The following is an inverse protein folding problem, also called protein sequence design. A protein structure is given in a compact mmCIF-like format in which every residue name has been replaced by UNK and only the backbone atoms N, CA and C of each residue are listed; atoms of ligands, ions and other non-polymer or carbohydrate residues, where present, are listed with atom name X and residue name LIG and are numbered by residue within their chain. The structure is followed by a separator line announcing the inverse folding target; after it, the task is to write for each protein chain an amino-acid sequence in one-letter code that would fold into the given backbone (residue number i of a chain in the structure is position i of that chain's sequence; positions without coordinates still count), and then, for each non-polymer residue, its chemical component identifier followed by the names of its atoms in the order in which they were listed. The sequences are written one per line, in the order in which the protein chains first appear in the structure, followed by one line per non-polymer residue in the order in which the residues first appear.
data_IF_157101173521
#
_entry.id   IF_157101173521
#
_cell.length_a   1.000
_cell.length_b   1.000
_cell.length_c   1.000
_cell.angle_alpha   90.00
_cell.angle_beta   90.00
_cell.angle_gamma   90.00
#
_symmetry.space_group_name_H-M   'P 1'
#
loop_
_entity.id
_entity.type
_entity.pdbx_description
1 polymer ?
#
# COMPACT_ATOMS: atom_id res chain seq x y z
N UNK A 1 -56.65 -20.35 -5.60
CA UNK A 1 -55.42 -19.49 -6.71
C UNK A 1 -54.49 -18.64 -5.92
N UNK A 2 -53.31 -18.95 -5.78
CA UNK A 2 -52.21 -18.44 -4.99
C UNK A 2 -51.85 -17.58 -5.63
N UNK A 3 -51.90 -16.22 -5.75
CA UNK A 3 -50.78 -15.63 -6.51
C UNK A 3 -49.15 -15.44 -5.83
N UNK A 4 -48.34 -15.47 -6.84
CA UNK A 4 -46.56 -15.97 -6.85
C UNK A 4 -46.62 -14.34 -6.85
N UNK A 5 -46.04 -14.51 -5.17
CA UNK A 5 -45.76 -13.14 -4.87
C UNK A 5 -44.25 -12.85 -5.08
N UNK A 6 -43.74 -14.00 -5.99
CA UNK A 6 -41.87 -13.32 -6.09
C UNK A 6 -41.94 -13.68 -7.68
N UNK A 7 -42.75 -12.54 -8.58
CA UNK A 7 -42.64 -12.34 -9.91
C UNK A 7 -42.29 -10.87 -9.93
N UNK A 8 -41.92 -10.27 -9.36
CA UNK A 8 -40.97 -9.37 -9.65
C UNK A 8 -40.46 -9.00 -10.96
N UNK A 9 -40.77 -8.23 -11.50
CA UNK A 9 -39.96 -8.18 -13.26
C UNK A 9 -38.91 -7.42 -12.60
N UNK A 10 -37.46 -8.27 -13.51
CA UNK A 10 -35.86 -7.43 -12.86
C UNK A 10 -36.40 -6.23 -12.81
N UNK A 11 -35.27 -5.54 -11.85
CA UNK A 11 -35.33 -3.66 -12.36
C UNK A 11 -34.43 -3.61 -13.76
N UNK A 12 -34.82 -2.54 -14.53
CA UNK A 12 -33.56 -2.36 -15.48
C UNK A 12 -32.45 -1.86 -14.89
N UNK A 13 -31.20 -2.13 -15.74
CA UNK A 13 -29.79 -1.92 -15.06
C UNK A 13 -29.48 -0.55 -15.31
N UNK A 14 -29.71 0.67 -14.44
CA UNK A 14 -29.39 1.95 -14.46
C UNK A 14 -27.34 2.08 -15.11
N UNK A 15 -27.17 2.74 -16.08
CA UNK A 15 -26.51 3.51 -15.95
C UNK A 15 -26.10 4.13 -14.91
N UNK A 16 -24.77 4.75 -14.23
CA UNK A 16 -24.13 5.75 -13.41
C UNK A 16 -24.14 6.99 -14.12
N UNK A 17 -23.98 6.79 -15.00
CA UNK A 17 -23.82 8.34 -15.37
C UNK A 17 -25.35 9.64 -16.17
N UNK A 18 -26.35 8.14 -15.88
CA UNK A 18 -27.73 8.59 -15.97
C UNK A 18 -28.13 9.29 -14.52
N UNK A 19 -27.57 9.04 -13.22
CA UNK A 19 -28.19 9.26 -12.04
C UNK A 19 -27.07 10.73 -11.53
N UNK A 20 -26.36 11.48 -12.32
CA UNK A 20 -25.65 12.56 -12.78
C UNK A 20 -26.56 13.42 -12.48
N UNK A 21 -26.98 14.00 -12.04
CA UNK A 21 -27.98 15.22 -12.50
C UNK A 21 -27.65 16.41 -13.28
N UNK A 22 -27.58 16.43 -14.88
CA UNK A 22 -27.35 17.79 -15.21
C UNK A 22 -27.99 19.09 -15.27
N UNK A 23 -26.72 19.74 -14.60
CA UNK A 23 -26.92 21.23 -14.59
C UNK A 23 -27.21 21.71 -15.98
N UNK A 24 -28.75 21.84 -16.11
CA UNK A 24 -29.13 22.84 -16.80
C UNK A 24 -28.65 24.15 -17.14
N UNK A 25 -27.09 24.65 -17.04
CA UNK A 25 -26.87 26.05 -17.48
C UNK A 25 -26.53 25.77 -19.11
N UNK A 26 -26.72 26.41 -20.14
CA UNK A 26 -26.18 26.63 -21.35
C UNK A 26 -24.84 27.46 -20.99
N UNK A 27 -23.79 27.37 -20.86
CA UNK A 27 -22.72 27.45 -21.09
C UNK A 27 -22.42 27.82 -22.58
N UNK A 28 -21.86 29.07 -22.91
CA UNK A 28 -21.58 29.89 -23.89
C UNK A 28 -19.81 29.32 -24.09
N UNK A 29 -19.86 28.44 -25.26
CA UNK A 29 -18.29 27.66 -25.26
C UNK A 29 -17.35 28.44 -26.01
N UNK A 30 -16.74 29.64 -24.69
CA UNK A 30 -15.54 30.00 -25.10
C UNK A 30 -14.56 28.49 -24.94
N UNK A 31 -13.74 28.39 -26.18
CA UNK A 31 -13.07 27.77 -26.41
C UNK A 31 -11.65 28.20 -25.28
N UNK A 32 -11.81 27.50 -23.98
CA UNK A 32 -10.81 27.83 -23.22
C UNK A 32 -9.46 26.46 -23.35
N UNK A 33 -8.29 27.20 -23.59
CA UNK A 33 -6.83 25.60 -23.71
C UNK A 33 -7.69 25.18 -22.24
N UNK A 34 -7.85 23.61 -23.24
CA UNK A 34 -7.57 22.45 -22.12
C UNK A 34 -6.56 22.67 -21.10
N UNK A 35 -6.23 23.19 -20.13
CA UNK A 35 -5.51 23.50 -18.97
C UNK A 35 -5.20 22.30 -18.43
N UNK A 36 -4.35 21.60 -18.74
CA UNK A 36 -3.63 20.57 -18.73
C UNK A 36 -3.75 19.95 -17.12
N UNK A 37 -4.18 18.65 -16.68
CA UNK A 37 -4.46 18.52 -15.55
C UNK A 37 -2.94 18.92 -14.67
N UNK A 38 -2.96 19.92 -13.75
CA UNK A 38 -1.44 20.30 -13.21
C UNK A 38 -1.41 18.88 -12.13
N UNK A 39 -0.83 17.78 -12.71
CA UNK A 39 -0.19 16.15 -11.37
C UNK A 39 0.25 17.41 -10.31
N UNK A 40 -0.49 17.57 -9.21
CA UNK A 40 -0.03 18.12 -8.46
C UNK A 40 0.96 17.46 -7.75
N UNK A 41 2.42 17.97 -7.68
CA UNK A 41 3.41 17.36 -6.77
C UNK A 41 2.89 17.23 -5.29
N UNK A 42 3.41 16.35 -4.88
CA UNK A 42 2.96 15.99 -3.62
C UNK A 42 4.31 15.90 -2.69
N UNK A 43 4.19 16.43 -1.65
CA UNK A 43 5.49 16.80 -1.00
C UNK A 43 5.23 15.12 0.26
N UNK A 44 5.95 14.13 -0.54
CA UNK A 44 6.02 13.22 0.26
C UNK A 44 6.48 13.43 1.88
N UNK A 45 7.43 14.10 2.09
CA UNK A 45 8.41 14.59 3.15
C UNK A 45 7.61 15.05 4.37
N UNK A 46 6.37 16.10 3.59
CA UNK A 46 5.35 16.30 5.05
C UNK A 46 4.52 15.55 5.01
N UNK A 47 4.05 14.78 4.19
CA UNK A 47 3.06 13.59 4.76
C UNK A 47 3.54 12.41 5.40
N UNK A 48 4.96 12.14 5.72
CA UNK A 48 5.85 10.87 6.54
C UNK A 48 6.08 11.89 7.61
N UNK A 49 6.39 13.28 7.77
CA UNK A 49 6.41 13.88 8.51
C UNK A 49 4.99 14.18 9.55
N UNK A 50 4.19 14.19 9.12
CA UNK A 50 3.28 14.37 9.63
C UNK A 50 2.60 12.66 10.04
N UNK A 51 2.77 12.15 9.56
CA UNK A 51 2.75 10.52 10.34
C UNK A 51 1.22 10.18 10.01
N UNK A 52 1.17 8.93 10.62
CA UNK A 52 -0.70 8.07 10.52
C UNK A 52 -1.42 8.68 11.45
N UNK A 53 -2.23 9.15 11.28
CA UNK A 53 -3.60 10.11 11.47
C UNK A 53 -4.85 9.61 11.26
N UNK A 54 -5.83 9.30 12.29
CA UNK A 54 -7.08 8.96 12.81
C UNK A 54 -8.14 9.63 11.98
N UNK A 55 -9.09 9.52 11.06
CA UNK A 55 -9.95 10.75 10.46
C UNK A 55 -9.36 11.17 9.50
N UNK A 56 -8.12 11.25 9.21
CA UNK A 56 -7.59 12.61 7.98
C UNK A 56 -7.71 11.75 6.55
N UNK A 57 -7.85 13.15 5.85
CA UNK A 57 -8.33 13.17 4.47
C UNK A 57 -6.55 12.64 3.26
N UNK A 58 -5.52 11.97 4.48
CA UNK A 58 -3.69 12.10 4.00
C UNK A 58 -4.17 10.65 3.33
N UNK A 59 -2.71 10.63 2.87
CA UNK A 59 -2.15 9.14 2.48
C UNK A 59 -1.99 8.34 3.39
N UNK A 60 -1.56 8.22 4.03
CA UNK A 60 -1.34 8.01 5.63
C UNK A 60 -2.23 7.59 6.57
N UNK A 61 -3.62 6.96 6.75
CA UNK A 61 -4.13 6.95 7.38
C UNK A 61 -4.59 5.45 8.07
N UNK A 62 -5.14 5.67 9.36
CA UNK A 62 -6.41 4.57 9.75
C UNK A 62 -7.34 3.99 9.01
N UNK A 63 -7.50 2.51 9.26
CA UNK A 63 -8.54 2.08 8.56
C UNK A 63 -8.53 1.51 7.00
N UNK A 64 -7.50 1.71 6.56
CA UNK A 64 -7.06 1.79 5.15
C UNK A 64 -6.02 0.78 5.24
N UNK A 65 -5.25 -0.25 3.92
CA UNK A 65 -3.92 -0.92 4.04
C UNK A 65 -3.58 0.06 2.62
N UNK A 66 -2.53 0.00 3.12
CA UNK A 66 -1.66 0.86 1.88
C UNK A 66 -0.47 -0.03 1.87
N UNK A 67 -0.02 -0.36 0.36
CA UNK A 67 1.09 -1.08 -0.06
C UNK A 67 1.92 -0.01 -0.79
N UNK A 68 3.36 -0.33 -0.44
CA UNK A 68 4.65 -0.13 -1.34
C UNK A 68 4.97 -1.35 -1.89
N UNK A 69 4.98 -0.79 -3.71
CA UNK A 69 5.71 -1.48 -4.50
C UNK A 69 7.04 -0.66 -5.23
N UNK A 70 7.86 -1.66 -5.27
CA UNK A 70 8.73 -0.52 -6.28
C UNK A 70 8.28 -1.60 -7.79
N UNK A 71 9.10 -0.04 -8.72
CA UNK A 71 9.07 -0.47 -10.14
C UNK A 71 10.07 -2.25 -10.50
N UNK A 72 9.90 -2.72 -11.20
CA UNK A 72 10.61 -4.11 -11.19
C UNK A 72 11.75 -3.16 -12.37
N UNK A 73 13.20 -3.36 -11.87
CA UNK A 73 13.90 -3.07 -12.77
C UNK A 73 15.34 -4.37 -13.10
N UNK A 74 16.17 -4.14 -14.00
CA UNK A 74 17.14 -5.60 -14.34
C UNK A 74 18.09 -5.38 -13.28
N UNK A 75 18.75 -4.04 -13.10
CA UNK A 75 19.51 -4.52 -11.40
C UNK A 75 18.88 -4.54 -10.07
N UNK A 76 19.35 -5.56 -9.50
CA UNK A 76 18.70 -5.72 -8.51
C UNK A 76 19.45 -5.90 -7.13
N UNK A 77 19.94 -4.43 -7.25
CA UNK A 77 20.94 -4.78 -6.03
C UNK A 77 21.01 -4.20 -4.78
N UNK A 78 19.56 -3.68 -4.54
CA UNK A 78 19.27 -2.64 -3.35
C UNK A 78 17.51 -3.48 -2.92
N UNK A 79 17.24 -4.32 -2.51
CA UNK A 79 15.68 -4.72 -2.02
C UNK A 79 15.81 -4.25 -0.32
N UNK A 80 16.46 -3.55 0.04
CA UNK A 80 16.61 -2.87 1.14
C UNK A 80 15.69 -1.38 1.00
N UNK A 81 15.89 -1.14 0.09
CA UNK A 81 15.30 0.38 -0.59
C UNK A 81 13.74 0.33 -0.50
N UNK A 82 12.96 -0.73 -0.64
CA UNK A 82 11.55 -0.87 -0.57
C UNK A 82 11.05 -0.77 0.59
N UNK A 83 11.40 -1.13 1.58
CA UNK A 83 11.44 -0.99 3.14
C UNK A 83 11.78 0.37 3.93
N UNK A 84 12.44 1.79 3.24
CA UNK A 84 12.89 2.16 3.63
C UNK A 84 11.59 3.79 4.02
N UNK A 85 11.16 4.08 2.80
CA UNK A 85 9.72 4.98 3.00
C UNK A 85 8.62 4.11 4.44
N UNK A 86 8.48 2.71 4.22
CA UNK A 86 7.61 2.31 5.17
C UNK A 86 8.40 2.26 6.98
N UNK A 87 9.47 2.28 6.38
CA UNK A 87 10.25 2.27 8.00
C UNK A 87 10.03 3.71 8.78
N UNK A 88 10.86 4.63 7.29
CA UNK A 88 10.30 6.20 7.78
C UNK A 88 8.74 6.58 8.13
N UNK A 89 8.00 6.30 7.76
CA UNK A 89 6.83 6.11 8.20
C UNK A 89 6.37 5.53 9.83
N UNK A 90 6.86 4.69 9.70
CA UNK A 90 6.55 3.93 11.14
C UNK A 90 7.42 4.47 12.20
N UNK A 91 8.75 4.86 11.59
CA UNK A 91 9.53 5.40 13.14
C UNK A 91 9.26 6.77 13.48
N UNK A 92 8.31 7.61 12.01
CA UNK A 92 7.78 8.73 12.55
C UNK A 92 6.81 8.31 12.94
N UNK A 93 5.98 7.46 12.96
CA UNK A 93 4.94 7.36 13.93
C UNK A 93 5.50 6.80 15.49
N UNK A 94 6.08 5.92 15.63
CA UNK A 94 6.25 5.80 17.11
C UNK A 94 6.86 6.76 17.87
N UNK A 95 7.85 8.05 17.38
CA UNK A 95 8.21 9.15 17.74
C UNK A 95 7.15 9.95 18.39
N UNK A 96 5.96 10.24 17.44
CA UNK A 96 4.93 11.14 17.92
C UNK A 96 3.91 10.53 18.93
N UNK A 97 4.02 9.35 19.11
CA UNK A 97 3.06 8.73 20.04
C UNK A 97 4.18 8.10 21.71
N UNK A 98 4.61 9.20 21.69
CA UNK A 98 5.95 9.25 22.99
C UNK A 98 5.02 9.24 24.38
N UNK A 99 4.07 10.25 23.96
CA UNK A 99 3.07 10.11 25.20
C UNK A 99 2.05 8.94 25.97
N UNK A 100 1.88 8.16 24.80
CA UNK A 100 0.67 6.86 24.52
C UNK A 100 1.55 5.43 24.98
N UNK A 101 1.39 4.45 26.09
CA UNK A 101 1.92 3.69 26.58
C UNK A 101 1.40 2.43 25.43
N UNK A 102 0.34 2.75 24.72
CA UNK A 102 -0.74 1.69 24.27
C UNK A 102 -0.61 1.70 22.89
N UNK A 103 0.52 2.78 22.32
CA UNK A 103 0.36 2.76 20.49
C UNK A 103 1.97 1.73 19.99
N UNK A 104 0.77 0.14 19.88
CA UNK A 104 1.81 -1.15 19.73
C UNK A 104 1.95 -1.09 17.84
N UNK A 105 2.92 -1.15 17.47
CA UNK A 105 3.38 -1.67 16.51
C UNK A 105 3.71 -3.01 16.10
N UNK A 106 3.16 -3.51 15.22
CA UNK A 106 3.79 -5.27 14.47
C UNK A 106 4.05 -4.82 13.50
N UNK A 107 5.35 -6.45 13.17
CA UNK A 107 5.97 -6.08 11.42
C UNK A 107 6.19 -7.54 11.44
N UNK A 108 5.74 -8.24 10.55
CA UNK A 108 5.24 -9.59 9.95
C UNK A 108 6.41 -9.30 9.11
N UNK A 109 7.49 -9.92 8.98
CA UNK A 109 8.73 -10.16 7.90
C UNK A 109 9.49 -11.23 7.52
N UNK A 110 9.79 -11.47 6.45
CA UNK A 110 11.07 -12.75 6.33
C UNK A 110 11.89 -12.57 6.47
N UNK A 111 12.99 -13.52 7.20
CA UNK A 111 14.14 -13.48 7.93
C UNK A 111 14.90 -12.80 6.53
N UNK A 112 15.12 -13.20 5.46
CA UNK A 112 15.84 -12.21 4.83
C UNK A 112 15.69 -10.76 4.47
N UNK A 113 15.17 -10.39 5.10
CA UNK A 113 14.56 -9.19 4.89
C UNK A 113 15.08 -7.98 6.14
N UNK A 114 15.83 -7.10 6.13
CA UNK A 114 16.24 -7.25 6.99
C UNK A 114 16.42 -5.21 7.12
N UNK A 115 15.42 -4.77 6.45
CA UNK A 115 15.19 -3.47 6.63
C UNK A 115 14.07 -2.68 7.70
N UNK A 116 13.72 -3.45 8.29
CA UNK A 116 12.83 -3.37 9.92
C UNK A 116 13.22 -4.09 10.79
N UNK A 117 14.71 -4.72 10.42
CA UNK A 117 15.61 -5.16 11.71
C UNK A 117 15.56 -4.05 12.87
N UNK A 118 16.05 -4.59 14.43
CA UNK A 118 15.59 -3.59 15.43
C UNK A 118 16.93 -2.59 15.29
N UNK A 119 18.03 -3.08 15.02
CA UNK A 119 19.08 -2.87 14.69
C UNK A 119 19.11 -1.10 13.21
N UNK A 120 18.30 -1.27 12.49
CA UNK A 120 17.89 -0.06 11.49
C UNK A 120 16.48 0.87 11.99
N UNK A 121 15.66 0.21 12.98
CA UNK A 121 14.52 0.87 13.80
C UNK A 121 15.45 1.92 15.15
N UNK A 122 16.74 1.05 14.98
CA UNK A 122 16.55 2.26 16.48
C UNK A 122 17.20 3.47 16.18
N UNK A 123 18.22 3.07 14.87
CA UNK A 123 19.51 4.13 14.38
C UNK A 123 17.99 5.17 13.81
N UNK A 124 16.94 5.00 13.31
CA UNK A 124 16.35 5.76 12.47
C UNK A 124 15.57 6.21 13.42
N UNK A 125 15.24 5.72 14.55
CA UNK A 125 14.96 6.58 15.90
C UNK A 125 15.37 7.96 16.66
N UNK A 126 16.92 7.92 16.77
CA UNK A 126 18.16 8.16 17.19
C UNK A 126 18.51 9.07 16.05
N UNK A 127 18.05 9.44 14.57
CA UNK A 127 18.78 10.20 13.90
C UNK A 127 17.55 10.94 13.30
N UNK A 128 18.05 12.10 13.04
CA UNK A 128 17.51 13.21 12.30
C UNK A 128 17.36 14.72 13.59
N UNK A 129 16.89 15.53 13.31
CA UNK A 129 17.46 16.72 13.66
C UNK A 129 16.20 16.78 15.30
N UNK A 130 15.12 15.66 15.47
CA UNK A 130 14.23 15.20 16.65
C UNK A 130 14.37 14.17 17.09
N UNK A 131 15.84 13.03 16.85
CA UNK A 131 15.96 11.92 17.49
C UNK A 131 15.72 12.03 18.68
N UNK A 132 14.86 10.46 19.01
CA UNK A 132 15.18 10.34 20.40
C UNK A 132 16.54 9.89 21.15
N UNK A 133 16.54 10.33 22.58
CA UNK A 133 17.67 9.65 23.34
C UNK A 133 17.75 8.22 23.17
N UNK A 134 19.00 7.43 23.64
CA UNK A 134 18.92 6.33 23.47
C UNK A 134 17.86 5.54 24.43
N UNK A 135 17.83 5.93 25.43
CA UNK A 135 17.13 5.24 26.74
C UNK A 135 15.14 5.50 26.13
N UNK A 136 14.98 6.62 25.74
CA UNK A 136 13.66 6.69 24.93
C UNK A 136 13.68 5.81 23.61
N UNK A 137 14.36 5.79 22.83
CA UNK A 137 14.33 4.75 21.49
C UNK A 137 14.48 3.74 21.70
N UNK A 138 15.03 3.06 23.23
CA UNK A 138 14.68 1.84 23.17
C UNK A 138 13.04 1.28 24.23
N UNK A 139 12.46 2.08 24.98
CA UNK A 139 11.57 2.10 25.40
C UNK A 139 10.16 2.22 24.75
N UNK A 140 10.89 2.84 22.91
CA UNK A 140 10.00 2.82 22.16
C UNK A 140 9.99 1.62 21.75
N UNK A 141 11.24 0.55 21.09
CA UNK A 141 10.92 -0.71 20.92
C UNK A 141 10.79 -1.85 21.64
N UNK A 142 10.18 -1.45 22.51
CA UNK A 142 9.62 -2.37 23.62
C UNK A 142 8.64 -2.47 23.43
N UNK A 143 7.84 -1.46 22.62
CA UNK A 143 6.07 -1.64 22.02
C UNK A 143 5.84 -2.13 20.29
N UNK A 144 7.21 -2.45 20.02
CA UNK A 144 7.48 -3.18 18.81
C UNK A 144 7.67 -4.74 18.69
N UNK A 145 6.54 -4.89 18.34
CA UNK A 145 6.52 -6.36 17.92
C UNK A 145 6.81 -7.44 16.85
N UNK A 146 8.29 -7.96 16.54
CA UNK A 146 8.83 -8.11 15.46
C UNK A 146 8.31 -9.90 15.34
N UNK A 147 7.85 -9.83 14.18
CA UNK A 147 7.14 -11.40 14.01
C UNK A 147 8.03 -11.45 12.72
N UNK A 148 9.10 -12.95 12.96
CA UNK A 148 9.58 -13.52 11.68
C UNK A 148 8.67 -14.38 11.18
N UNK A 149 8.80 -14.49 9.81
CA UNK A 149 7.85 -15.91 9.54
C UNK A 149 8.55 -16.47 8.18
N UNK A 150 8.38 -17.21 7.86
CA UNK A 150 9.52 -18.62 7.02
C UNK A 150 8.44 -18.66 5.63
N UNK A 151 7.09 -19.06 5.83
CA UNK A 151 6.18 -19.06 4.49
C UNK A 151 4.44 -18.03 4.44
N UNK A 152 4.20 -18.40 3.87
CA UNK A 152 2.93 -17.66 3.70
C UNK A 152 1.85 -18.32 4.76
N UNK A 153 1.40 -19.53 5.02
CA UNK A 153 0.99 -20.06 6.31
C UNK A 153 0.99 -19.47 7.93
N UNK A 154 2.34 -19.42 8.16
CA UNK A 154 3.10 -18.62 9.11
C UNK A 154 2.95 -16.88 9.04
N UNK A 155 2.66 -16.42 8.12
CA UNK A 155 2.36 -14.94 8.11
C UNK A 155 0.86 -14.82 8.02
N UNK A 156 0.24 -16.03 8.01
CA UNK A 156 -1.21 -15.42 8.13
C UNK A 156 -1.27 -15.87 9.37
N UNK A 157 -1.02 -16.88 9.61
CA UNK A 157 -1.07 -17.12 11.49
C UNK A 157 -0.19 -16.30 12.55
N UNK A 158 0.62 -15.21 12.04
CA UNK A 158 0.77 -14.01 12.60
C UNK A 158 -0.28 -13.03 12.40
N UNK A 159 -0.74 -12.74 11.35
CA UNK A 159 -1.69 -12.03 11.40
C UNK A 159 -2.96 -12.32 12.23
N UNK A 160 -3.44 -13.24 12.27
CA UNK A 160 -4.60 -13.40 13.04
C UNK A 160 -3.98 -13.80 14.57
N UNK A 161 -2.91 -13.91 14.90
CA UNK A 161 -2.43 -13.16 16.16
C UNK A 161 -2.66 -12.12 16.68
N UNK A 162 -1.98 -10.68 15.81
CA UNK A 162 -2.02 -9.42 15.75
C UNK A 162 -3.77 -9.22 15.67
N UNK A 163 -4.56 -9.77 14.56
CA UNK A 163 -5.99 -9.19 15.10
C UNK A 163 -6.51 -9.67 16.53
N UNK A 164 -6.31 -10.47 17.32
CA UNK A 164 -6.60 -11.04 18.18
C UNK A 164 -6.19 -10.49 19.37
N UNK A 165 -4.73 -9.84 19.37
CA UNK A 165 -4.11 -8.31 20.35
C UNK A 165 -4.89 -7.46 20.23
N UNK A 166 -5.25 -6.71 18.63
CA UNK A 166 -6.07 -5.85 18.50
C UNK A 166 -7.76 -5.65 19.41
N UNK A 167 -8.18 -6.84 18.92
CA UNK A 167 -9.19 -6.64 19.68
C UNK A 167 -9.66 -6.75 21.20
N UNK A 168 -9.14 -7.16 21.67
CA UNK A 168 -7.94 -7.00 23.17
C UNK A 168 -7.46 -5.25 23.61
N UNK A 169 -6.94 -5.11 22.70
CA UNK A 169 -6.84 -3.33 22.53
C UNK A 169 -8.30 -2.73 22.79
N UNK A 170 -8.93 -3.30 21.56
CA UNK A 170 -10.09 -2.62 21.49
C UNK A 170 -11.32 -2.55 22.31
N UNK A 171 -11.24 -3.77 23.52
CA UNK A 171 -12.19 -3.90 24.40
C UNK A 171 -11.46 -2.87 25.72
N UNK A 172 -10.47 -2.83 25.74
CA UNK A 172 -10.18 -2.22 27.14
C UNK A 172 -10.15 -0.86 26.57
N UNK A 173 -9.99 -0.19 25.33
CA UNK A 173 -10.39 1.26 25.08
C UNK A 173 -12.07 1.67 24.82
N UNK A 174 -12.64 0.61 24.73
CA UNK A 174 -14.45 0.62 25.39
C UNK A 174 -14.82 0.74 26.98
N UNK A 175 -13.42 0.51 27.79
CA UNK A 175 -13.66 0.45 29.08
C UNK A 175 -13.65 1.97 29.77
N UNK A 176 -15.05 2.41 30.60
CA UNK A 176 -15.04 4.34 30.80
C UNK A 176 -13.86 4.47 31.58
N UNK A 177 -13.17 3.78 32.39
CA UNK A 177 -12.09 4.29 32.93
C UNK A 177 -10.54 4.25 32.75
N UNK A 178 -10.70 4.07 31.27
CA UNK A 178 -9.46 4.32 30.76
C UNK A 178 -9.57 4.76 29.16
N UNK A 179 -10.70 5.20 28.74
CA UNK A 179 -11.50 5.79 27.72
C UNK A 179 -10.17 7.51 27.05
N UNK A 180 -9.74 7.95 28.19
CA UNK A 180 -9.62 9.29 28.15
C UNK A 180 -7.99 9.37 27.72
N UNK A 181 -7.24 8.81 28.12
CA UNK A 181 -5.75 8.21 27.85
C UNK A 181 -5.71 7.32 26.09
N UNK A 182 -6.22 6.48 26.01
CA UNK A 182 -6.25 5.67 24.74
C UNK A 182 -6.81 5.69 23.72
N UNK A 183 -7.71 7.29 23.66
CA UNK A 183 -8.69 7.40 22.14
C UNK A 183 -7.74 7.90 21.23
N UNK A 184 -6.44 8.06 21.42
CA UNK A 184 -5.50 8.93 20.71
C UNK A 184 -4.16 8.01 20.21
N UNK A 185 -4.41 6.76 20.72
CA UNK A 185 -3.30 5.90 20.22
C UNK A 185 -3.33 5.35 19.07
N UNK A 186 -2.68 5.12 18.25
CA UNK A 186 -3.21 4.41 16.87
C UNK A 186 -1.46 3.41 16.61
N UNK A 187 -2.42 2.40 16.25
CA UNK A 187 -1.41 1.08 15.84
C UNK A 187 -0.77 0.93 14.63
N UNK A 188 -0.13 0.26 14.30
CA UNK A 188 0.53 0.00 12.98
C UNK A 188 0.74 -1.58 12.71
N UNK A 189 0.24 -2.35 11.91
CA UNK A 189 0.60 -3.03 11.07
C UNK A 189 1.60 -2.84 9.85
N UNK A 190 3.14 -3.34 9.86
CA UNK A 190 3.83 -3.60 8.82
C UNK A 190 3.57 -5.26 8.05
N UNK A 191 3.52 -5.59 6.92
CA UNK A 191 3.79 -7.13 6.80
C UNK A 191 4.23 -6.52 5.87
N UNK A 192 5.61 -7.73 5.56
CA UNK A 192 6.27 -7.35 4.26
C UNK A 192 6.49 -8.79 3.61
N UNK A 193 6.69 -8.84 2.21
CA UNK A 193 6.89 -9.95 1.40
C UNK A 193 6.03 -11.38 1.53
N UNK A 194 4.70 -11.24 1.41
CA UNK A 194 3.11 -11.75 1.14
C UNK A 194 3.51 -11.85 -0.27
N UNK A 195 3.91 -11.38 -0.64
CA UNK A 195 4.25 -11.77 -2.46
C UNK A 195 5.24 -12.72 -3.40
N UNK A 196 6.46 -12.40 -2.63
CA UNK A 196 7.94 -13.58 -2.08
C UNK A 196 7.26 -14.79 -1.15
N UNK A 197 6.28 -15.06 -0.20
CA UNK A 197 6.10 -15.81 0.37
C UNK A 197 4.50 -17.03 -0.26
N UNK A 198 4.24 -15.97 -1.34
CA UNK A 198 3.24 -16.64 -2.52
C UNK A 198 3.28 -17.05 -3.24
N UNK A 199 4.44 -16.97 -3.67
CA UNK A 199 5.48 -17.43 -5.35
C UNK A 199 5.69 -18.62 -4.36
N UNK A 200 5.92 -19.31 -3.10
CA UNK A 200 6.94 -20.41 -2.76
C UNK A 200 5.92 -21.21 -2.40
N UNK A 201 4.15 -20.64 -2.48
CA UNK A 201 3.37 -21.97 -2.18
C UNK A 201 3.15 -21.95 -4.01
N UNK A 202 3.01 -21.01 -4.74
CA UNK A 202 3.12 -21.20 -5.99
C UNK A 202 3.89 -22.60 -7.17
N UNK A 203 5.06 -22.36 -6.73
CA UNK A 203 6.33 -23.59 -7.12
C UNK A 203 5.81 -24.54 -6.06
N UNK A 204 5.42 -24.74 -5.22
CA UNK A 204 5.19 -26.15 -4.63
C UNK A 204 3.99 -26.49 -4.69
N UNK A 205 3.00 -26.07 -5.25
CA UNK A 205 1.35 -26.37 -6.10
C UNK A 205 1.09 -25.99 -7.45
N UNK A 206 0.51 -24.61 -7.07
CA UNK A 206 -0.06 -24.31 -8.67
C UNK A 206 -0.42 -22.61 -8.33
N UNK A 207 -0.50 -22.12 -9.32
CA UNK A 207 -0.50 -20.16 -9.05
C UNK A 207 -2.11 -20.21 -8.28
N UNK A 208 -3.09 -20.79 -9.03
CA UNK A 208 -4.50 -20.41 -8.44
C UNK A 208 -4.48 -21.18 -6.61
N UNK A 209 -3.48 -21.95 -5.96
CA UNK A 209 -3.51 -22.35 -5.02
C UNK A 209 -3.16 -21.22 -3.92
N UNK A 210 -2.01 -20.67 -4.40
CA UNK A 210 -0.92 -19.70 -4.28
C UNK A 210 -1.87 -18.21 -4.16
N UNK A 211 -2.03 -17.94 -5.32
CA UNK A 211 -3.65 -16.82 -5.55
C UNK A 211 -4.22 -16.80 -4.09
N UNK A 212 -5.23 -18.32 -4.05
CA UNK A 212 -6.70 -18.48 -2.90
C UNK A 212 -6.07 -18.02 -1.70
N UNK A 213 -5.02 -18.31 -1.50
CA UNK A 213 -4.15 -18.50 0.32
C UNK A 213 -4.11 -17.18 0.48
N UNK A 214 -3.27 -16.02 -0.40
CA UNK A 214 -3.18 -15.07 -0.87
C UNK A 214 -4.34 -14.07 -0.51
N UNK A 215 -5.18 -14.25 -1.31
CA UNK A 215 -6.29 -13.71 -1.78
C UNK A 215 -7.22 -13.70 0.25
N UNK A 216 -7.25 -15.04 1.10
CA UNK A 216 -7.63 -15.09 2.09
C UNK A 216 -6.94 -13.97 2.80
N UNK A 217 -5.58 -14.45 3.26
CA UNK A 217 -4.37 -13.18 4.12
C UNK A 217 -5.05 -11.78 3.76
N UNK A 218 -5.23 -11.56 2.17
CA UNK A 218 -5.30 -10.04 2.19
C UNK A 218 -6.97 -9.73 2.75
N UNK A 219 -7.83 -10.71 2.71
CA UNK A 219 -9.42 -10.44 3.17
C UNK A 219 -9.31 -10.01 4.52
N UNK A 220 -8.18 -11.21 4.97
CA UNK A 220 -8.05 -11.10 7.13
C UNK A 220 -7.28 -9.77 7.34
N UNK A 221 -6.75 -9.14 6.51
CA UNK A 221 -5.80 -7.74 6.56
C UNK A 221 -7.08 -6.92 6.61
N UNK A 222 -7.75 -6.80 5.28
CA UNK A 222 -8.65 -5.64 5.36
C UNK A 222 -10.42 -5.83 6.12
N UNK A 223 -10.36 -6.81 6.35
CA UNK A 223 -11.66 -6.57 7.68
C UNK A 223 -11.11 -6.52 8.66
N UNK A 224 -9.74 -6.45 9.25
CA UNK A 224 -8.73 -6.08 10.61
C UNK A 224 -8.65 -4.45 10.19
N UNK A 225 -8.16 -4.17 9.12
CA UNK A 225 -8.15 -2.47 8.92
C UNK A 225 -9.73 -2.11 8.89
N UNK A 226 -10.67 -2.66 8.85
CA UNK A 226 -12.04 -2.07 8.63
C UNK A 226 -12.92 -1.80 10.15
N UNK A 227 -12.55 -3.10 10.55
CA UNK A 227 -12.98 -3.03 12.53
C UNK A 227 -12.21 -2.28 12.79
N UNK A 228 -11.25 -2.25 12.57
CA UNK A 228 -10.01 -1.13 13.44
C UNK A 228 -9.84 0.42 12.93
N UNK A 229 -10.87 0.55 11.93
CA UNK A 229 -10.55 1.58 11.62
C UNK A 229 -10.04 3.27 12.03
N UNK A 230 -10.49 3.20 13.24
CA UNK A 230 -10.19 4.49 14.11
C UNK A 230 -8.79 4.44 14.53
N UNK A 231 -7.99 3.54 14.82
CA UNK A 231 -6.87 3.28 15.53
C UNK A 231 -5.77 2.89 14.20
N UNK A 232 -6.04 1.81 13.75
CA UNK A 232 -5.09 0.34 13.00
C UNK A 232 -4.74 1.38 11.23
N UNK A 233 -3.45 1.05 10.91
CA UNK A 233 -2.90 1.55 9.68
C UNK A 233 -2.39 0.36 9.42
N UNK A 234 -2.27 -0.57 8.40
CA UNK A 234 -2.13 -1.36 7.48
C UNK A 234 -1.34 -0.99 6.52
N UNK A 235 0.11 -1.60 6.53
CA UNK A 235 1.22 -1.27 5.46
C UNK A 235 1.69 -2.48 5.40
N UNK A 236 1.59 -2.73 3.63
CA UNK A 236 2.07 -4.17 3.05
C UNK A 236 3.05 -3.95 2.17
N UNK A 237 4.29 -4.64 2.05
CA UNK A 237 5.98 -3.86 1.23
C UNK A 237 5.53 -5.45 0.56
N UNK A 238 5.40 -5.38 -0.48
CA UNK A 238 5.82 -5.88 -1.68
C UNK A 238 7.02 -6.40 -2.49
N UNK A 239 8.35 -6.97 -2.07
CA UNK A 239 9.40 -7.24 -2.53
C UNK A 239 9.51 -7.84 -4.10
N UNK A 240 8.56 -8.87 -4.12
CA UNK A 240 8.92 -8.76 -5.82
C UNK A 240 9.09 -7.67 -7.19
N UNK A 241 8.58 -6.76 -7.09
CA UNK A 241 8.24 -5.49 -7.64
C UNK A 241 7.34 -5.95 -8.82
N UNK A 242 6.83 -4.02 -9.20
CA UNK A 242 5.59 -4.29 -10.40
C UNK A 242 6.04 -4.38 -12.04
N UNK A 243 5.22 -4.91 -12.58
CA UNK A 243 5.84 -4.02 -14.00
C UNK A 243 6.99 -6.14 -14.54
N UNK A 244 7.28 -5.59 -15.93
CA UNK A 244 8.07 -6.21 -16.27
C UNK A 244 9.35 -6.08 -16.51
N UNK A 245 10.70 -6.86 -16.20
CA UNK A 245 11.89 -5.98 -16.49
C UNK A 245 12.23 -6.08 -17.33
N UNK A 246 11.92 -4.82 -19.08
CA UNK A 246 12.02 -4.68 -19.80
C UNK A 246 13.18 -4.05 -19.97
N UNK A 247 13.95 -4.32 -21.20
CA UNK A 247 14.84 -3.05 -21.87
C UNK A 247 15.20 -2.27 -22.09
N UNK A 248 15.43 -1.20 -21.33
CA UNK A 248 15.02 0.12 -21.67
C UNK A 248 16.91 0.31 -22.47
N UNK A 249 17.62 -0.63 -22.66
CA UNK A 249 19.17 -0.79 -23.02
C UNK A 249 19.08 -1.22 -24.43
N UNK A 250 17.95 -0.24 -25.52
CA UNK A 250 18.14 -0.21 -26.71
C UNK A 250 18.15 0.98 -27.85
N UNK A 251 18.82 1.86 -27.14
CA UNK A 251 19.50 2.74 -27.79
C UNK A 251 20.61 2.44 -28.86
N UNK A 252 20.19 1.77 -29.83
CA UNK A 252 21.10 1.61 -31.10
C UNK A 252 21.34 0.38 -31.52
N UNK A 253 20.68 -0.65 -31.29
CA UNK A 253 20.69 -1.92 -31.86
C UNK A 253 19.47 -2.18 -32.46
N UNK A 254 18.89 -2.38 -34.43
CA UNK A 254 18.50 -2.84 -35.17
C UNK A 254 17.32 -3.53 -34.43
N UNK A 255 16.01 -3.21 -34.21
CA UNK A 255 14.69 -3.57 -34.15
C UNK A 255 13.92 -2.78 -35.43
N UNK A 256 14.28 -3.50 -36.59
CA UNK A 256 13.57 -3.36 -37.54
C UNK A 256 12.61 -4.29 -37.88
N UNK A 257 12.52 -5.38 -37.21
CA UNK A 257 12.15 -6.81 -37.30
C UNK A 257 10.76 -7.40 -36.20
N UNK A 258 11.13 -6.88 -35.26
CA UNK A 258 9.86 -6.63 -34.21
C UNK A 258 9.25 -6.55 -33.00
N UNK A 259 8.41 -5.67 -34.03
CA UNK A 259 7.59 -4.41 -33.36
C UNK A 259 6.01 -5.70 -33.09
N UNK A 260 6.03 -5.70 -31.45
CA UNK A 260 4.88 -6.13 -31.38
C UNK A 260 3.56 -6.43 -32.87
N UNK A 261 2.81 -6.99 -32.93
CA UNK A 261 1.84 -6.67 -33.94
C UNK A 261 0.78 -6.08 -33.54
N UNK A 262 0.48 -5.02 -33.87
CA UNK A 262 -0.85 -4.35 -33.50
C UNK A 262 -1.89 -5.06 -32.92
N UNK A 263 -2.09 -6.33 -32.67
CA UNK A 263 -2.90 -7.51 -32.55
C UNK A 263 -2.75 -7.55 -31.07
N UNK A 264 -1.47 -7.51 -30.53
CA UNK A 264 -0.77 -8.25 -29.25
C UNK A 264 -1.17 -7.16 -28.34
N UNK A 265 -0.40 -5.69 -28.85
CA UNK A 265 -0.75 -4.70 -27.76
C UNK A 265 -2.55 -4.56 -27.83
N UNK A 266 -3.56 -4.09 -28.40
CA UNK A 266 -4.52 -4.30 -28.29
C UNK A 266 -5.47 -5.31 -27.21
N UNK A 267 -4.81 -6.67 -26.95
CA UNK A 267 -5.37 -7.42 -26.58
C UNK A 267 -5.06 -7.71 -24.97
N UNK A 268 -4.01 -6.77 -24.70
CA UNK A 268 -3.58 -6.34 -22.86
C UNK A 268 -4.83 -5.78 -22.30
N UNK A 269 -6.03 -6.39 -21.35
CA UNK A 269 -6.57 -5.94 -20.89
C UNK A 269 -6.09 -4.60 -19.94
N UNK A 270 -6.50 -3.48 -19.99
CA UNK A 270 -6.12 -2.49 -19.15
C UNK A 270 -6.49 -2.45 -17.36
N UNK A 271 -5.34 -2.76 -17.20
CA UNK A 271 -5.60 -3.33 -15.66
C UNK A 271 -6.12 -2.11 -14.73
N UNK A 272 -6.43 -1.11 -15.20
CA UNK A 272 -6.46 0.13 -14.47
C UNK A 272 -5.68 1.21 -14.07
N UNK A 273 -4.60 0.25 -13.86
CA UNK A 273 -3.23 0.85 -12.84
C UNK A 273 -2.00 1.26 -13.75
N UNK A 274 -1.87 2.58 -13.76
CA UNK A 274 -0.66 3.16 -14.84
C UNK A 274 0.61 4.23 -13.83
N UNK A 275 1.58 3.86 -14.45
CA UNK A 275 2.79 4.89 -13.43
C UNK A 275 3.15 5.68 -14.82
N UNK A 276 3.14 7.10 -14.45
CA UNK A 276 3.63 8.25 -15.29
C UNK A 276 5.05 8.05 -15.64
N UNK A 277 5.86 7.35 -14.83
CA UNK A 277 6.84 7.06 -15.40
C UNK A 277 7.33 6.11 -16.01
N UNK A 278 5.93 5.14 -16.04
CA UNK A 278 6.31 3.67 -17.16
C UNK A 278 6.09 4.55 -18.60
N UNK A 279 6.32 3.30 -19.25
CA UNK A 279 6.16 3.87 -20.67
C UNK A 279 4.86 2.70 -21.07
N UNK A 280 3.76 3.75 -21.88
CA UNK A 280 2.35 3.55 -22.34
C UNK A 280 2.31 2.16 -22.73
N UNK A 281 1.54 1.18 -22.23
CA UNK A 281 1.39 -0.50 -23.27
C UNK A 281 2.31 -1.44 -22.20
N UNK A 282 3.04 -1.24 -21.45
CA UNK A 282 3.21 -2.01 -20.49
C UNK A 282 2.61 -1.89 -19.21
N UNK A 283 1.71 -3.43 -18.75
CA UNK A 283 0.76 -3.68 -17.51
C UNK A 283 1.87 -3.59 -16.34
N UNK A 284 1.72 -2.83 -15.15
CA UNK A 284 2.18 -2.81 -13.85
C UNK A 284 2.15 -4.41 -13.31
N UNK A 285 0.33 -4.75 -13.55
CA UNK A 285 0.24 -6.18 -13.31
C UNK A 285 0.13 -7.20 -14.10
N UNK A 286 1.05 -7.52 -14.15
CA UNK A 286 1.58 -8.72 -15.17
C UNK A 286 1.17 -9.91 -15.19
N UNK A 287 1.09 -9.89 -13.29
CA UNK A 287 0.27 -11.76 -13.64
C UNK A 287 -0.67 -11.90 -12.45
N UNK A 288 -1.00 -12.97 -12.16
CA UNK A 288 -2.45 -13.55 -11.36
C UNK A 288 -1.87 -12.75 -9.91
N UNK A 289 -0.89 -12.94 -9.18
CA UNK A 289 0.13 -12.87 -8.41
C UNK A 289 -0.26 -11.12 -7.61
N UNK A 290 0.26 -10.68 -8.41
CA UNK A 290 0.04 -9.18 -8.87
C UNK A 290 -1.24 -8.32 -8.47
N UNK A 291 -2.03 -8.82 -9.42
CA UNK A 291 -3.55 -8.41 -9.27
C UNK A 291 -4.15 -8.34 -7.80
N UNK A 292 -4.16 -9.97 -7.33
CA UNK A 292 -4.55 -10.65 -6.44
C UNK A 292 -4.00 -9.64 -4.90
N UNK A 293 -2.85 -9.09 -5.08
CA UNK A 293 -2.03 -8.20 -4.02
C UNK A 293 -2.62 -6.96 -4.42
N UNK A 294 -3.08 -6.57 -5.63
CA UNK A 294 -4.14 -5.26 -5.64
C UNK A 294 -4.66 -4.98 -5.06
N UNK A 295 -5.55 -6.21 -4.94
CA UNK A 295 -7.02 -6.31 -5.00
C UNK A 295 -6.96 -5.84 -3.67
N UNK A 296 -6.43 -6.48 -2.36
CA UNK A 296 -6.46 -6.15 -1.37
C UNK A 296 -5.80 -4.80 -0.88
N UNK A 297 -5.68 -3.96 -1.48
CA UNK A 297 -4.24 -2.24 -1.37
C UNK A 297 -5.60 -1.45 -1.28
N UNK A 298 -5.69 -0.42 -0.21
CA UNK A 298 -6.66 0.66 -0.94
C UNK A 298 -5.93 1.57 -1.69
N UNK A 299 -4.30 2.02 -0.77
CA UNK A 299 -3.83 3.59 -1.63
C UNK A 299 -2.72 2.47 -1.87
N UNK A 300 -1.99 2.75 -3.10
CA UNK A 300 -0.97 1.55 -3.73
C UNK A 300 0.15 2.96 -4.46
N UNK A 301 1.15 2.88 -3.41
CA UNK A 301 2.84 3.49 -3.47
C UNK A 301 3.66 2.92 -4.49
N UNK A 302 3.96 3.25 -5.58
CA UNK A 302 5.00 2.80 -6.75
C UNK A 302 6.48 3.62 -6.27
N UNK A 303 7.21 2.91 -5.87
CA UNK A 303 8.98 3.67 -5.52
C UNK A 303 9.79 3.58 -7.01
N UNK A 304 9.93 4.03 -7.68
CA UNK A 304 10.72 4.39 -9.04
C UNK A 304 12.34 4.85 -8.82
N UNK A 305 13.10 4.71 -9.45
CA UNK A 305 14.40 5.23 -9.69
C UNK A 305 14.20 5.73 -11.02
N UNK A 306 14.08 7.10 -11.23
CA UNK A 306 14.16 7.67 -12.48
C UNK A 306 15.39 8.62 -12.55
N UNK A 307 16.42 8.21 -13.46
CA UNK A 307 17.48 8.45 -13.55
C UNK A 307 18.67 9.15 -12.11
N UNK A 308 18.36 9.91 -11.74
CA UNK A 308 19.10 10.23 -10.13
C UNK A 308 17.80 10.55 -9.33
N UNK A 309 16.71 10.47 -9.30
CA UNK A 309 15.82 10.81 -8.11
C UNK A 309 14.97 9.26 -7.76
N UNK A 310 14.96 9.15 -6.63
CA UNK A 310 13.64 8.15 -6.12
C UNK A 310 12.69 8.87 -5.94
N UNK A 311 11.60 8.57 -6.81
CA UNK A 311 10.23 8.69 -6.81
C UNK A 311 9.32 7.80 -5.99
N UNK A 312 8.52 8.61 -5.47
CA UNK A 312 6.95 8.03 -4.94
C UNK A 312 6.04 8.30 -5.42
N UNK A 313 4.88 7.33 -6.30
CA UNK A 313 4.07 7.55 -7.33
C UNK A 313 2.59 6.87 -6.53
N UNK A 314 1.60 7.26 -6.38
CA UNK A 314 0.52 6.80 -6.07
C UNK A 314 -0.34 6.52 -7.00
N UNK A 315 -0.25 5.07 -7.34
CA UNK A 315 -0.65 4.65 -8.84
C UNK A 315 -2.67 3.73 -8.05
N UNK A 316 -2.56 4.06 -7.46
CA UNK A 316 -4.31 3.25 -6.46
C UNK A 316 -4.30 4.69 -5.44
N UNK A 317 -5.81 4.75 -5.46
CA UNK A 317 -6.33 5.45 -4.11
C UNK A 317 -7.94 5.27 -4.37
N UNK A 318 -8.17 4.25 -3.44
CA UNK A 318 -9.32 4.18 -3.30
C UNK A 318 -10.59 5.09 -2.25
N UNK A 319 -9.91 5.53 -1.60
CA UNK A 319 -10.80 6.09 -0.73
C UNK A 319 -10.14 7.31 -0.15
N UNK A 320 -8.97 8.09 -1.34
CA UNK A 320 -8.91 9.59 -1.07
C UNK A 320 -8.54 10.38 -2.52
N UNK A 321 -8.05 11.72 -2.38
CA UNK A 321 -7.68 12.25 -3.54
C UNK A 321 -6.32 11.90 -4.05
N UNK A 322 -5.32 11.08 -3.85
CA UNK A 322 -4.40 10.85 -3.53
C UNK A 322 -3.57 10.45 -5.12
N UNK A 323 -4.93 9.78 -6.28
CA UNK A 323 -4.34 9.02 -7.30
C UNK A 323 -3.62 10.12 -8.23
N UNK A 324 -2.69 9.36 -8.69
CA UNK A 324 -1.49 10.37 -9.68
C UNK A 324 -0.68 11.29 -8.85
N UNK A 325 -0.75 11.48 -7.47
CA UNK A 325 0.41 12.69 -7.38
C UNK A 325 1.13 11.69 -7.07
N UNK A 326 2.92 12.47 -7.10
CA UNK A 326 3.91 11.83 -6.83
C UNK A 326 4.82 12.70 -6.05
N UNK A 327 5.81 12.96 -5.48
CA UNK A 327 6.93 13.06 -5.06
C UNK A 327 8.47 12.31 -5.12
N UNK A 328 9.33 12.91 -4.94
CA UNK A 328 10.51 13.07 -4.91
C UNK A 328 11.31 12.11 -3.50
N UNK A 329 11.69 11.51 -3.06
CA UNK A 329 11.99 11.05 -2.03
C UNK A 329 14.01 11.26 -1.67
N UNK A 330 14.04 11.15 -1.05
CA UNK A 330 15.56 10.98 -0.96
C UNK A 330 15.90 10.88 0.87
N UNK A 331 16.38 9.49 0.57
CA UNK A 331 17.18 8.65 1.73
C UNK A 331 17.92 10.29 2.78
N UNK A 332 17.02 9.84 3.67
CA UNK A 332 18.35 10.93 5.27
C UNK A 332 19.52 10.26 5.21
N UNK A 333 20.58 11.17 4.88
CA UNK A 333 22.17 10.58 5.38
C UNK A 333 22.39 10.69 6.48
#
# INVERSE_FOLDING_TARGET
MASNVYSAEPAYPLLAHSLVPQSTTPVIAYEQPIQGSTTSEWNLNDDIATGIKSGSSGIFRCGSVIGFSRLKMRSSDNDEYIGEVPRQILTTHLRKNLLSSEAEAFIIYPSNFDAFAARNLFNDLQSGSSGLSRDDAIKRLDSVHLLHVHDLQNAAQAIKHVSERLQQAQERRQQPHEASISRNSTSVLVVVGLDTLAEGVIRASNPARGAAVLASTLRMMTRMSRTHSDFLSIILVNTSGLGSAYEFDQEGSNRRNNAPSDADVRSSRDDGIHSIFQMPGYPLLSNLLMRTLDQGIDTHILLSDVKYARVAEVIKDRTGPGLGKWGIWSPKR
#
